data_IF_996704425359
#
_entry.id   IF_996704425359
#
_cell.length_a   1.000
_cell.length_b   1.000
_cell.length_c   1.000
_cell.angle_alpha   90.00
_cell.angle_beta   90.00
_cell.angle_gamma   90.00
#
_symmetry.space_group_name_H-M   'P 1'
#
loop_
_entity.id
_entity.type
_entity.pdbx_description
1 polymer ?
#
# COMPACT_ATOMS: atom_id res chain seq x y z
N UNK A 1 24.44 -9.72 -1.10
CA UNK A 1 24.15 -7.82 -0.42
C UNK A 1 22.98 -7.97 -1.49
N UNK A 2 21.95 -8.12 -0.77
CA UNK A 2 20.45 -8.53 -2.15
C UNK A 2 19.95 -7.18 -1.30
N UNK A 3 19.70 -6.33 -2.06
CA UNK A 3 18.59 -5.49 -1.41
C UNK A 3 17.15 -5.89 -1.93
N UNK A 4 16.56 -6.04 -1.12
CA UNK A 4 14.88 -6.42 -1.21
C UNK A 4 14.28 -5.59 -1.37
N UNK A 5 14.06 -5.62 -3.07
CA UNK A 5 13.60 -4.60 -3.71
C UNK A 5 12.29 -3.20 -3.25
N UNK A 6 12.69 -2.45 -3.58
CA UNK A 6 11.61 -1.14 -3.22
C UNK A 6 10.81 -1.33 -3.82
N UNK A 7 9.28 -1.35 -3.15
CA UNK A 7 7.93 -1.84 -3.49
C UNK A 7 8.04 -1.04 -4.88
N UNK A 8 7.40 -1.72 -6.20
CA UNK A 8 6.62 -1.64 -7.24
C UNK A 8 5.90 -0.18 -6.82
N UNK A 9 5.82 0.82 -7.92
CA UNK A 9 4.81 1.89 -7.88
C UNK A 9 3.84 0.98 -8.85
N UNK A 10 2.43 1.78 -8.83
CA UNK A 10 1.32 1.01 -9.70
C UNK A 10 1.83 1.45 -11.11
N UNK A 11 2.58 2.25 -11.46
CA UNK A 11 3.17 3.03 -12.79
C UNK A 11 4.16 1.68 -13.56
N UNK A 12 5.18 1.70 -12.37
CA UNK A 12 6.15 0.37 -12.56
C UNK A 12 5.70 -0.62 -12.61
N UNK A 13 4.89 -1.55 -12.01
CA UNK A 13 4.16 -2.78 -12.23
C UNK A 13 3.53 -2.86 -13.60
N UNK A 14 2.67 -1.38 -14.05
CA UNK A 14 2.01 -2.04 -15.03
C UNK A 14 3.30 -1.72 -16.50
N UNK A 15 4.38 -1.29 -16.21
CA UNK A 15 5.12 -1.63 -17.41
C UNK A 15 6.10 -2.68 -17.26
N UNK A 16 6.06 -3.49 -16.46
CA UNK A 16 6.46 -4.53 -16.44
C UNK A 16 6.40 -5.75 -17.35
N UNK A 17 7.27 -5.95 -17.94
CA UNK A 17 7.28 -7.23 -19.22
C UNK A 17 7.00 -8.48 -18.74
N UNK A 18 7.13 -8.80 -17.57
CA UNK A 18 6.95 -9.88 -16.86
C UNK A 18 5.31 -10.15 -16.38
N UNK A 19 5.24 -8.89 -15.83
CA UNK A 19 3.14 -8.95 -15.72
C UNK A 19 2.49 -8.67 -16.60
N UNK A 20 3.52 -7.67 -17.71
CA UNK A 20 2.05 -7.75 -18.98
C UNK A 20 2.53 -9.24 -19.71
N UNK A 21 3.00 -9.68 -19.66
CA UNK A 21 3.29 -11.42 -19.91
C UNK A 21 2.02 -12.36 -19.41
N UNK A 22 2.40 -12.74 -18.23
CA UNK A 22 0.98 -12.97 -17.52
C UNK A 22 -0.72 -12.42 -17.33
N UNK A 23 -0.70 -11.35 -17.32
CA UNK A 23 -1.87 -10.50 -18.00
C UNK A 23 -2.34 -10.77 -19.20
N UNK A 24 -1.31 -11.13 -19.82
CA UNK A 24 -2.02 -11.79 -21.27
C UNK A 24 -2.23 -13.05 -21.25
N UNK A 25 -1.65 -14.10 -20.81
CA UNK A 25 -1.66 -15.56 -20.55
C UNK A 25 -3.41 -15.72 -19.67
N UNK A 26 -3.24 -14.39 -18.57
CA UNK A 26 -4.59 -14.94 -17.95
C UNK A 26 -5.71 -14.00 -18.68
N UNK A 27 -5.59 -13.44 -19.77
CA UNK A 27 -6.76 -12.52 -20.40
C UNK A 27 -7.20 -10.99 -19.40
N UNK A 28 -6.31 -10.15 -18.59
CA UNK A 28 -6.72 -9.60 -17.92
C UNK A 28 -6.47 -8.47 -18.98
N UNK A 29 -7.20 -7.35 -18.54
CA UNK A 29 -7.10 -6.24 -19.24
C UNK A 29 -5.78 -5.27 -18.46
N UNK A 30 -5.57 -4.27 -19.38
CA UNK A 30 -4.60 -3.39 -18.03
C UNK A 30 -5.47 -2.38 -17.71
N UNK A 31 -6.60 -2.07 -17.53
CA UNK A 31 -7.30 -0.98 -16.89
C UNK A 31 -7.89 -1.53 -15.51
N UNK A 32 -8.34 -2.86 -16.04
CA UNK A 32 -8.49 -3.72 -14.71
C UNK A 32 -7.77 -3.86 -13.88
N UNK A 33 -6.72 -4.10 -14.28
CA UNK A 33 -5.44 -4.33 -13.64
C UNK A 33 -5.03 -3.28 -12.59
N UNK A 34 -4.51 -2.45 -13.78
CA UNK A 34 -4.97 -0.87 -12.88
C UNK A 34 -6.00 -0.44 -11.68
N UNK A 35 -6.90 -0.83 -11.98
CA UNK A 35 -8.15 -0.21 -11.00
C UNK A 35 -8.11 -1.58 -9.95
N UNK A 36 -7.93 -2.68 -9.59
CA UNK A 36 -7.31 -3.42 -8.91
C UNK A 36 -6.11 -2.78 -8.26
N UNK A 37 -5.33 -2.68 -8.37
CA UNK A 37 -3.90 -2.06 -7.79
C UNK A 37 -4.41 -0.55 -7.41
N UNK A 38 -4.68 0.51 -7.67
CA UNK A 38 -5.55 1.44 -6.92
C UNK A 38 -6.60 1.36 -6.17
N UNK A 39 -7.35 0.29 -5.79
CA UNK A 39 -8.15 -0.60 -5.16
C UNK A 39 -7.64 -0.78 -3.86
N UNK A 40 -6.60 -1.82 -4.38
CA UNK A 40 -5.65 -2.22 -3.63
C UNK A 40 -4.56 -1.38 -2.27
N UNK A 41 -4.57 -0.01 -3.18
CA UNK A 41 -3.86 0.87 -2.64
C UNK A 41 -4.36 1.62 -1.05
N UNK A 42 -5.58 1.97 -1.62
CA UNK A 42 -7.02 2.58 -1.17
C UNK A 42 -7.21 2.31 0.11
N UNK A 43 -7.46 0.44 0.03
CA UNK A 43 -7.60 -0.24 1.29
C UNK A 43 -6.59 -0.59 2.15
N UNK A 44 -4.65 -0.47 1.70
CA UNK A 44 -3.98 -0.73 2.08
C UNK A 44 -3.54 1.32 3.13
N UNK A 45 -4.58 2.49 2.56
CA UNK A 45 -4.09 3.16 3.44
C UNK A 45 -5.40 3.36 4.54
N UNK A 46 -6.44 2.74 3.86
CA UNK A 46 -7.55 2.68 5.45
C UNK A 46 -7.39 1.74 6.44
N UNK A 47 -5.93 0.98 6.03
CA UNK A 47 -5.54 -0.12 7.31
C UNK A 47 -4.42 0.18 8.19
N UNK A 48 -3.62 1.76 8.14
CA UNK A 48 -3.20 2.10 8.87
C UNK A 48 -3.97 1.78 10.66
N UNK A 49 -3.49 0.76 11.12
CA UNK A 49 -3.99 -0.32 12.03
C UNK A 49 -4.94 0.65 12.96
N UNK A 50 -6.00 0.39 14.09
CA UNK A 50 -6.21 1.47 14.87
C UNK A 50 -4.89 1.86 15.72
N UNK A 51 -4.37 0.74 15.77
CA UNK A 51 -2.66 0.75 16.99
C UNK A 51 -1.63 1.96 16.32
N UNK A 52 -1.52 1.34 15.29
CA UNK A 52 -0.43 2.41 13.93
C UNK A 52 -1.30 4.08 14.56
N UNK A 53 -2.77 4.21 13.89
CA UNK A 53 -2.83 5.72 14.46
C UNK A 53 -2.90 6.03 15.58
N UNK A 54 -3.02 4.69 16.62
CA UNK A 54 -2.96 5.62 18.07
C UNK A 54 -1.58 6.08 18.36
N UNK A 55 -0.67 5.01 18.06
CA UNK A 55 0.93 5.31 18.21
C UNK A 55 1.47 6.90 17.13
N UNK A 56 0.82 6.76 16.34
CA UNK A 56 1.33 8.27 15.63
C UNK A 56 0.47 9.54 16.50
N UNK A 57 -0.92 9.17 16.77
CA UNK A 57 -1.48 10.12 17.98
C UNK A 57 -0.76 10.52 19.17
N UNK A 58 -0.11 9.48 19.63
CA UNK A 58 0.46 9.17 21.32
C UNK A 58 2.25 9.86 21.14
N UNK A 59 2.64 10.25 19.78
CA UNK A 59 4.05 10.27 19.34
C UNK A 59 3.73 11.81 19.17
N UNK A 60 2.50 12.52 18.14
CA UNK A 60 2.22 13.74 17.65
C UNK A 60 2.30 14.71 19.03
N UNK A 61 1.16 13.84 20.31
CA UNK A 61 1.00 15.08 21.25
C UNK A 61 1.28 14.10 23.14
N UNK A 62 2.43 14.37 23.56
CA UNK A 62 3.29 13.47 24.56
C UNK A 62 1.75 14.20 25.59
N UNK A 63 1.22 14.86 25.40
CA UNK A 63 0.41 15.12 26.59
C UNK A 63 -1.05 14.95 26.76
N UNK A 64 -1.44 13.75 26.39
CA UNK A 64 -2.77 13.45 25.96
C UNK A 64 -3.29 11.90 26.80
N UNK A 65 -2.13 11.38 27.54
CA UNK A 65 -1.67 10.74 28.39
C UNK A 65 -2.57 10.92 30.14
N UNK A 66 -2.58 11.66 30.28
CA UNK A 66 -3.01 12.18 31.58
C UNK A 66 -4.67 12.84 31.80
N UNK A 67 -5.75 11.98 31.78
CA UNK A 67 -6.98 12.91 32.05
C UNK A 67 -6.96 12.09 33.99
N UNK A 68 -6.42 11.61 34.36
CA UNK A 68 -6.26 11.50 35.88
C UNK A 68 -4.54 11.01 36.64
N UNK A 69 -3.83 12.55 35.75
CA UNK A 69 -2.88 13.01 36.97
C UNK A 69 -3.95 14.50 37.14
#
# INVERSE_FOLDING_TARGET
>A
MSKTRDDLTISEALRDPLIAMVMRADGVKLDDFKRLLETAAVKREQRISPVGKFINAVTGNPGATCSFC
#
